data_IF_947498590077
#
_entry.id   IF_947498590077
#
_cell.length_a   1.000
_cell.length_b   1.000
_cell.length_c   1.000
_cell.angle_alpha   90.00
_cell.angle_beta   90.00
_cell.angle_gamma   90.00
#
_symmetry.space_group_name_H-M   'P 1'
#
loop_
_entity.id
_entity.type
_entity.pdbx_description
1 polymer ?
#
# COMPACT_ATOMS: atom_id res chain seq x y z
N UNK A 1 35.56 60.19 -7.36
CA UNK A 1 35.14 58.96 -6.20
C UNK A 1 33.77 58.68 -5.32
N UNK A 2 33.07 58.33 -5.18
CA UNK A 2 32.71 56.35 -5.65
C UNK A 2 31.52 56.95 -5.33
N UNK A 3 30.62 57.09 -6.84
CA UNK A 3 29.30 56.25 -6.64
C UNK A 3 29.70 54.91 -7.35
N UNK A 4 28.43 54.29 -7.38
CA UNK A 4 28.45 52.75 -7.79
C UNK A 4 29.09 52.04 -6.96
N UNK A 5 27.42 51.18 -6.33
CA UNK A 5 27.67 49.83 -5.82
C UNK A 5 26.82 48.93 -4.90
N UNK A 6 25.72 50.26 -4.67
CA UNK A 6 24.38 49.70 -4.21
C UNK A 6 23.00 49.09 -5.40
N UNK A 7 23.81 49.64 -6.80
CA UNK A 7 22.35 49.41 -7.71
C UNK A 7 22.85 47.69 -8.37
N UNK A 8 23.73 47.29 -7.91
CA UNK A 8 23.89 45.97 -8.24
C UNK A 8 23.41 44.51 -7.90
N UNK A 9 23.21 45.30 -6.23
CA UNK A 9 22.71 44.14 -5.07
C UNK A 9 20.94 43.88 -5.49
N UNK A 10 20.48 44.81 -5.69
CA UNK A 10 19.12 44.55 -6.18
C UNK A 10 18.84 43.92 -7.35
N UNK A 11 19.55 43.74 -8.38
CA UNK A 11 19.38 42.99 -10.09
C UNK A 11 19.80 41.27 -9.35
N UNK A 12 20.37 41.10 -8.80
CA UNK A 12 20.90 39.71 -8.14
C UNK A 12 19.89 38.98 -7.02
N UNK A 13 19.16 39.61 -6.63
CA UNK A 13 17.68 39.36 -6.41
C UNK A 13 16.68 39.52 -6.58
N UNK A 14 16.27 39.82 -8.09
CA UNK A 14 15.58 39.43 -8.96
C UNK A 14 15.96 38.09 -9.85
N UNK A 15 16.73 37.31 -9.49
CA UNK A 15 17.33 36.06 -10.08
C UNK A 15 16.77 35.50 -8.88
N UNK A 16 15.58 35.11 -8.00
CA UNK A 16 15.81 34.43 -7.62
C UNK A 16 14.29 33.97 -8.18
N UNK A 17 15.23 32.68 -8.95
CA UNK A 17 14.71 31.18 -8.84
C UNK A 17 13.52 31.29 -9.29
N UNK A 18 12.47 31.54 -10.29
CA UNK A 18 11.19 31.08 -11.22
C UNK A 18 11.86 29.76 -11.39
N UNK A 19 11.55 28.54 -10.45
CA UNK A 19 11.66 27.27 -10.59
C UNK A 19 10.39 27.40 -11.62
N UNK A 20 10.67 26.59 -13.02
CA UNK A 20 10.28 26.39 -13.60
C UNK A 20 8.92 25.20 -13.23
N UNK A 21 7.63 25.96 -12.49
CA UNK A 21 6.23 25.44 -12.22
C UNK A 21 5.51 25.00 -13.53
N UNK A 22 4.93 23.92 -13.20
CA UNK A 22 4.31 23.34 -14.52
C UNK A 22 3.07 24.36 -15.09
N UNK A 23 2.94 24.90 -16.42
CA UNK A 23 1.62 25.92 -16.73
C UNK A 23 0.17 25.07 -16.20
N UNK A 24 -0.54 25.90 -16.13
CA UNK A 24 -1.51 25.25 -16.14
C UNK A 24 -2.32 24.43 -17.19
N UNK A 25 -2.36 24.88 -18.47
CA UNK A 25 -2.10 24.38 -19.70
C UNK A 25 -1.37 23.01 -19.94
N UNK A 26 0.29 22.69 -19.18
CA UNK A 26 0.62 21.95 -18.65
C UNK A 26 -0.11 20.37 -17.78
N UNK A 27 -0.46 21.09 -16.88
CA UNK A 27 -0.76 20.57 -15.99
C UNK A 27 -2.36 19.52 -16.45
N UNK A 28 -3.34 20.56 -17.10
CA UNK A 28 -4.02 20.06 -18.13
C UNK A 28 -3.91 18.92 -19.20
N UNK A 29 -2.90 19.39 -19.75
CA UNK A 29 -2.62 18.57 -20.98
C UNK A 29 -2.26 16.84 -20.06
N UNK A 30 -1.08 16.92 -19.22
CA UNK A 30 -1.06 15.68 -18.34
C UNK A 30 -1.91 15.02 -18.09
N UNK A 31 -3.14 15.65 -17.07
CA UNK A 31 -4.20 15.20 -16.36
C UNK A 31 -5.11 14.38 -17.70
N UNK A 32 -5.35 14.91 -18.99
CA UNK A 32 -6.32 14.22 -19.76
C UNK A 32 -4.97 13.50 -20.35
N UNK A 33 -4.05 13.03 -20.73
CA UNK A 33 -2.86 12.49 -20.87
C UNK A 33 -3.12 11.04 -20.00
N UNK A 34 -3.30 11.44 -18.63
CA UNK A 34 -3.43 10.32 -17.35
C UNK A 34 -4.98 9.45 -17.59
N UNK A 35 -5.49 10.08 -18.08
CA UNK A 35 -7.06 10.14 -17.88
C UNK A 35 -7.53 9.03 -19.00
N UNK A 36 -6.56 9.34 -20.30
CA UNK A 36 -6.72 8.61 -21.54
C UNK A 36 -6.12 7.37 -21.32
N UNK A 37 -5.22 7.27 -20.52
CA UNK A 37 -4.04 5.75 -20.39
C UNK A 37 -4.94 5.23 -19.59
N UNK A 38 -5.25 5.47 -18.07
CA UNK A 38 -6.77 5.50 -17.58
C UNK A 38 -7.76 4.42 -18.69
N UNK A 39 -8.44 4.78 -18.94
CA UNK A 39 -9.47 4.11 -20.08
C UNK A 39 -8.48 3.24 -21.14
N UNK A 40 -7.40 3.52 -21.96
CA UNK A 40 -6.92 2.68 -22.08
C UNK A 40 -6.95 1.16 -21.65
N UNK A 41 -6.34 1.24 -20.42
CA UNK A 41 -5.96 -0.05 -20.01
C UNK A 41 -7.34 -0.62 -19.19
N UNK A 42 -8.14 0.48 -18.85
CA UNK A 42 -9.27 0.04 -18.53
C UNK A 42 -10.40 -0.58 -19.18
N UNK A 43 -10.15 -0.29 -20.40
CA UNK A 43 -11.39 -0.48 -21.76
C UNK A 43 -10.60 -2.19 -22.12
N UNK A 44 -9.58 -2.07 -22.33
CA UNK A 44 -8.31 -3.85 -22.66
C UNK A 44 -9.00 -4.52 -22.18
N UNK A 45 -9.29 -4.10 -20.38
CA UNK A 45 -9.91 -5.46 -19.86
C UNK A 45 -10.87 -5.78 -19.75
N UNK A 46 -11.69 -4.40 -19.68
CA UNK A 46 -13.44 -5.02 -20.28
C UNK A 46 -13.29 -6.22 -21.44
N UNK A 47 -12.31 -5.98 -22.54
CA UNK A 47 -12.33 -6.80 -23.90
C UNK A 47 -12.07 -7.65 -24.30
N UNK A 48 -10.46 -7.95 -23.13
CA UNK A 48 -9.96 -9.03 -23.21
C UNK A 48 -9.56 -10.22 -22.33
N UNK A 49 -10.60 -9.28 -21.02
CA UNK A 49 -9.89 -10.16 -19.46
C UNK A 49 -11.14 -10.10 -18.64
N UNK A 50 -11.92 -9.71 -18.48
CA UNK A 50 -13.10 -9.66 -17.81
C UNK A 50 -13.82 -10.66 -18.68
N UNK A 51 -14.30 -11.95 -16.94
CA UNK A 51 -14.45 -11.77 -15.73
C UNK A 51 -13.29 -11.97 -14.70
N UNK A 52 -11.89 -12.18 -15.82
CA UNK A 52 -10.99 -12.80 -14.67
C UNK A 52 -9.99 -11.58 -14.07
N UNK A 53 -9.30 -11.92 -13.17
CA UNK A 53 -8.84 -10.86 -12.01
C UNK A 53 -7.82 -9.69 -12.67
N UNK A 54 -7.00 -10.28 -13.97
CA UNK A 54 -6.22 -9.53 -14.68
C UNK A 54 -5.79 -9.90 -15.87
N UNK A 55 -5.69 -8.63 -16.62
CA UNK A 55 -4.99 -8.79 -18.39
C UNK A 55 -3.93 -8.86 -18.16
N UNK A 56 -2.83 -10.02 -18.89
CA UNK A 56 -2.35 -10.22 -20.00
C UNK A 56 -1.96 -9.53 -20.86
N UNK A 57 -1.41 -8.35 -20.90
CA UNK A 57 -1.76 -7.02 -22.69
C UNK A 57 -1.16 -7.09 -23.35
N UNK A 58 0.22 -8.30 -23.57
CA UNK A 58 0.72 -8.72 -24.53
C UNK A 58 -0.18 -9.96 -25.42
N UNK A 59 -0.43 -10.79 -24.56
CA UNK A 59 -1.40 -11.96 -25.20
C UNK A 59 -3.02 -11.73 -25.32
N UNK A 60 -3.22 -10.59 -24.94
CA UNK A 60 -5.35 -10.11 -25.21
C UNK A 60 -5.32 -11.15 -24.34
N UNK A 61 -5.34 -11.73 -23.10
CA UNK A 61 -6.18 -12.80 -22.13
C UNK A 61 -5.96 -12.61 -20.52
N UNK A 62 -7.32 -13.08 -20.22
CA UNK A 62 -7.46 -12.67 -18.75
C UNK A 62 -6.54 -14.09 -18.07
N UNK A 63 -6.43 -13.26 -16.46
CA UNK A 63 -5.80 -14.50 -15.83
C UNK A 63 -6.72 -13.93 -14.64
N UNK A 64 -6.66 -15.21 -13.95
CA UNK A 64 -6.65 -15.42 -12.28
C UNK A 64 -5.56 -15.27 -10.74
N UNK A 65 -5.62 -14.66 -10.79
CA UNK A 65 -4.17 -14.61 -9.87
C UNK A 65 -4.55 -14.24 -7.94
N UNK A 66 -5.54 -14.09 -7.96
CA UNK A 66 -6.04 -13.53 -6.35
C UNK A 66 -7.49 -14.35 -6.09
N UNK A 67 -8.18 -14.70 -6.86
CA UNK A 67 -9.49 -15.63 -6.38
C UNK A 67 -10.50 -15.46 -7.38
N UNK A 68 -10.24 -15.04 -8.93
CA UNK A 68 -11.56 -14.60 -9.46
C UNK A 68 -12.83 -13.81 -9.10
N UNK A 69 -12.04 -13.29 -8.66
CA UNK A 69 -13.03 -12.28 -8.19
C UNK A 69 -13.63 -10.55 -9.14
N UNK A 70 -12.69 -10.60 -10.07
CA UNK A 70 -12.86 -9.63 -11.22
C UNK A 70 -11.94 -8.13 -10.56
N UNK A 71 -10.73 -8.82 -9.91
CA UNK A 71 -9.88 -7.93 -9.40
C UNK A 71 -9.71 -6.14 -9.83
N UNK A 72 -9.12 -6.57 -11.06
CA UNK A 72 -9.18 -5.14 -11.20
C UNK A 72 -10.11 -4.03 -12.21
N UNK A 73 -11.50 -4.91 -11.85
CA UNK A 73 -12.63 -4.12 -11.89
C UNK A 73 -13.21 -3.55 -10.67
N UNK A 74 -12.56 -4.42 -9.41
CA UNK A 74 -13.14 -3.57 -8.08
C UNK A 74 -11.86 -2.37 -7.63
N UNK A 75 -10.18 -2.66 -8.24
CA UNK A 75 -9.22 -1.71 -7.79
C UNK A 75 -9.70 -0.33 -8.60
N UNK A 76 -10.80 -0.72 -9.64
CA UNK A 76 -10.35 0.68 -10.29
C UNK A 76 -11.98 1.68 -10.21
N UNK A 77 -12.92 1.05 -9.26
CA UNK A 77 -14.28 1.58 -8.99
C UNK A 77 -13.79 2.79 -8.17
N UNK A 78 -13.03 3.53 -7.65
CA UNK A 78 -12.85 4.49 -6.72
C UNK A 78 -12.19 5.29 -8.15
N UNK A 79 -11.41 5.09 -8.57
CA UNK A 79 -10.56 5.79 -9.66
C UNK A 79 -11.64 6.39 -10.91
N UNK A 80 -12.49 5.62 -11.13
CA UNK A 80 -13.43 6.07 -12.19
C UNK A 80 -14.21 7.28 -11.53
N UNK A 81 -14.52 7.20 -9.87
CA UNK A 81 -14.99 8.35 -9.85
C UNK A 81 -13.73 10.07 -9.66
N UNK A 82 -13.28 9.18 -9.19
CA UNK A 82 -12.03 10.28 -9.10
C UNK A 82 -11.59 11.25 -10.31
N UNK A 83 -11.92 10.07 -11.61
CA UNK A 83 -11.75 10.70 -13.05
C UNK A 83 -13.49 11.32 -13.92
N UNK A 84 -14.23 11.00 -12.71
CA UNK A 84 -15.30 12.06 -13.09
C UNK A 84 -16.18 10.88 -13.76
N UNK A 85 -15.98 9.84 -14.37
CA UNK A 85 -16.26 8.89 -14.60
C UNK A 85 -17.78 8.43 -14.02
N UNK A 86 -19.28 8.71 -13.49
CA UNK A 86 -19.81 8.14 -12.37
C UNK A 86 -21.23 6.96 -13.23
N UNK A 87 -21.51 7.87 -14.42
CA UNK A 87 -22.05 6.31 -15.19
C UNK A 87 -21.51 5.09 -15.05
N UNK A 88 -20.46 5.06 -15.53
CA UNK A 88 -19.67 3.94 -15.17
C UNK A 88 -19.27 3.20 -14.27
N UNK A 89 -19.29 4.24 -13.04
CA UNK A 89 -19.08 3.50 -11.73
C UNK A 89 -20.08 3.20 -11.65
N UNK A 90 -21.68 3.85 -11.80
CA UNK A 90 -22.88 3.03 -11.59
C UNK A 90 -22.97 1.70 -12.01
N UNK A 91 -22.47 1.82 -13.45
CA UNK A 91 -22.54 0.73 -14.32
C UNK A 91 -22.12 -0.84 -13.25
N UNK A 92 -20.93 -0.29 -13.19
CA UNK A 92 -19.76 -1.39 -12.47
C UNK A 92 -20.48 -1.86 -11.54
N UNK A 93 -21.08 -1.12 -10.32
CA UNK A 93 -21.15 -0.99 -9.08
C UNK A 93 -22.70 -1.91 -9.07
N UNK A 94 -23.72 -2.15 -10.01
CA UNK A 94 -24.66 -2.61 -10.18
C UNK A 94 -24.23 -4.24 -10.36
N UNK A 95 -23.10 -4.15 -11.56
CA UNK A 95 -22.72 -5.69 -11.98
C UNK A 95 -22.01 -6.16 -11.04
N UNK A 96 -20.85 -5.57 -9.95
CA UNK A 96 -20.25 -6.34 -9.12
C UNK A 96 -21.92 -6.72 -7.55
N UNK A 97 -23.28 -6.33 -7.39
CA UNK A 97 -23.36 -6.60 -6.67
C UNK A 97 -24.09 -7.85 -6.96
N UNK A 98 -24.58 -7.85 -8.63
CA UNK A 98 -25.08 -9.08 -9.51
C UNK A 98 -24.21 -9.86 -9.61
N UNK A 99 -22.95 -9.77 -9.50
CA UNK A 99 -22.15 -11.15 -10.07
C UNK A 99 -21.30 -11.61 -8.93
N UNK A 100 -20.54 -10.79 -8.00
CA UNK A 100 -19.90 -11.24 -7.10
C UNK A 100 -19.74 -12.15 -5.77
N UNK A 101 -19.18 -13.48 -5.70
CA UNK A 101 -19.91 -13.80 -4.89
C UNK A 101 -18.59 -14.38 -3.87
N UNK A 102 -18.12 -14.56 -2.78
CA UNK A 102 -17.19 -14.88 -2.06
C UNK A 102 -17.42 -16.00 -1.18
N UNK A 103 -18.85 -16.80 -1.39
CA UNK A 103 -18.83 -18.41 -1.00
C UNK A 103 -18.46 -19.65 -1.82
N UNK A 104 -16.96 -19.42 -2.03
CA UNK A 104 -16.44 -20.47 -3.00
C UNK A 104 -15.33 -21.21 -2.41
N UNK A 105 -14.92 -22.49 -2.68
CA UNK A 105 -13.78 -23.43 -2.69
C UNK A 105 -12.83 -22.78 -3.09
N UNK A 106 -11.91 -22.05 -2.85
CA UNK A 106 -10.81 -21.08 -2.91
C UNK A 106 -9.89 -20.84 -2.04
N UNK A 107 -8.50 -20.95 -2.50
CA UNK A 107 -7.41 -20.88 -1.59
C UNK A 107 -7.37 -18.92 -1.71
N UNK A 108 -7.14 -18.46 -1.17
CA UNK A 108 -7.09 -16.72 -1.42
C UNK A 108 -5.86 -16.20 -0.35
N UNK A 109 -4.94 -15.17 -0.91
CA UNK A 109 -4.18 -14.53 0.53
C UNK A 109 -5.07 -13.24 1.45
N UNK A 110 -4.66 -13.59 2.27
CA UNK A 110 -5.84 -12.86 3.75
C UNK A 110 -4.80 -11.28 3.08
N UNK A 111 -3.62 -11.03 2.99
CA UNK A 111 -2.92 -9.68 2.74
C UNK A 111 -3.54 -9.09 1.64
N UNK A 112 -3.60 -9.93 0.32
CA UNK A 112 -3.97 -9.10 -0.88
C UNK A 112 -5.55 -9.19 -1.09
N UNK A 113 -6.23 -9.71 -0.86
CA UNK A 113 -8.07 -9.27 -0.65
C UNK A 113 -7.89 -8.68 0.26
N UNK A 114 -7.44 -8.41 1.62
CA UNK A 114 -7.58 -7.56 2.42
C UNK A 114 -7.55 -5.66 2.13
N UNK A 115 -6.36 -5.68 1.28
CA UNK A 115 -5.92 -4.26 0.62
C UNK A 115 -6.41 -4.09 -0.19
N UNK A 116 -7.04 -4.57 -1.28
CA UNK A 116 -7.18 -4.80 -3.10
C UNK A 116 -8.94 -5.24 -2.99
N UNK A 117 -9.66 -5.98 -2.32
CA UNK A 117 -10.82 -6.32 -2.49
C UNK A 117 -12.00 -5.18 -1.30
N UNK A 118 -11.65 -5.59 -0.13
CA UNK A 118 -12.00 -5.40 1.04
C UNK A 118 -11.99 -3.52 1.05
N UNK A 119 -10.54 -2.98 0.73
CA UNK A 119 -10.02 -1.65 0.44
C UNK A 119 -10.84 -0.89 -0.76
N UNK A 120 -10.96 -1.58 -2.00
CA UNK A 120 -11.76 -1.05 -2.98
C UNK A 120 -12.99 -1.19 -2.79
N UNK A 121 -13.73 -2.34 -2.53
CA UNK A 121 -15.00 -2.08 -1.99
C UNK A 121 -15.45 -0.85 -1.10
N UNK A 122 -14.59 -1.15 0.58
CA UNK A 122 -14.75 0.03 1.09
C UNK A 122 -14.50 1.55 0.16
N UNK A 123 -13.57 1.73 -0.44
CA UNK A 123 -12.80 3.10 -0.78
C UNK A 123 -14.62 3.72 -1.74
N UNK A 124 -15.18 2.57 -2.44
CA UNK A 124 -15.78 2.64 -3.21
C UNK A 124 -17.06 3.33 -3.03
N UNK A 125 -17.27 2.61 -2.08
CA UNK A 125 -18.87 2.73 -1.11
C UNK A 125 -18.45 4.29 -0.57
N UNK A 126 -17.77 4.69 0.01
CA UNK A 126 -17.65 5.96 0.94
C UNK A 126 -17.77 7.11 0.09
N UNK A 127 -17.34 6.75 -1.47
CA UNK A 127 -17.57 7.77 -2.50
C UNK A 127 -18.62 7.76 -3.01
N UNK A 128 -19.28 6.22 -3.13
CA UNK A 128 -20.70 5.94 -3.75
C UNK A 128 -21.86 7.16 -3.91
N UNK A 129 -21.88 7.76 -2.75
CA UNK A 129 -23.02 9.00 -2.55
C UNK A 129 -22.50 10.62 -3.83
N UNK A 130 -21.10 10.62 -4.08
CA UNK A 130 -20.52 11.79 -5.20
C UNK A 130 -20.72 10.71 -6.62
N UNK A 131 -20.91 9.53 -6.53
CA UNK A 131 -21.37 8.92 -7.38
C UNK A 131 -22.73 8.84 -8.33
N UNK A 132 -23.62 9.00 -7.58
CA UNK A 132 -25.03 8.89 -7.36
C UNK A 132 -25.33 7.87 -7.40
N UNK A 133 -24.78 6.55 -6.61
CA UNK A 133 -24.98 6.01 -6.02
C UNK A 133 -25.89 6.40 -4.92
N UNK A 134 -27.56 5.85 -4.49
CA UNK A 134 -28.09 6.51 -3.34
C UNK A 134 -27.93 5.14 -2.61
N UNK A 135 -27.40 5.14 -1.44
CA UNK A 135 -27.02 4.12 0.10
C UNK A 135 -28.33 4.05 0.87
N UNK A 136 -27.86 2.86 1.08
CA UNK A 136 -29.29 2.59 2.64
C UNK A 136 -29.11 3.55 3.48
N UNK A 137 -30.30 3.79 3.77
CA UNK A 137 -30.51 4.31 5.44
C UNK A 137 -30.18 3.48 6.44
N UNK A 138 -29.00 3.87 7.52
CA UNK A 138 -28.48 2.76 8.05
C UNK A 138 -26.99 3.34 8.72
N UNK A 139 -26.29 2.35 10.10
CA UNK A 139 -25.40 3.28 10.65
C UNK A 139 -24.13 2.60 10.57
N UNK A 140 -23.38 3.48 10.27
CA UNK A 140 -23.28 4.90 9.63
C UNK A 140 -23.71 5.63 8.40
N UNK A 141 -23.74 4.23 7.86
CA UNK A 141 -24.16 4.33 6.05
C UNK A 141 -24.62 2.53 5.59
N UNK A 142 -25.36 1.94 4.86
CA UNK A 142 -25.31 0.77 4.62
C UNK A 142 -25.31 0.83 2.83
N UNK A 143 -25.29 -0.16 2.54
CA UNK A 143 -25.13 -0.27 0.76
C UNK A 143 -24.25 -1.85 0.34
N UNK A 144 -24.62 -1.73 -0.89
CA UNK A 144 -24.37 -3.21 -1.65
C UNK A 144 -23.30 -3.45 -1.48
N UNK A 145 -21.83 -2.47 -1.95
CA UNK A 145 -20.84 -2.61 -1.86
C UNK A 145 -19.95 -3.21 -0.41
N UNK A 146 -20.67 -2.16 0.65
CA UNK A 146 -20.34 -1.93 1.98
C UNK A 146 -20.57 -3.49 2.51
N UNK A 147 -21.81 -4.33 1.46
CA UNK A 147 -22.17 -5.55 2.24
C UNK A 147 -21.34 -6.95 1.53
N UNK A 148 -21.04 -6.70 0.39
CA UNK A 148 -19.74 -7.45 -0.34
C UNK A 148 -18.20 -7.23 0.66
N UNK A 149 -18.05 -5.89 0.99
CA UNK A 149 -16.60 -5.54 2.09
C UNK A 149 -16.53 -6.15 3.08
N UNK A 150 -17.65 -6.71 3.99
CA UNK A 150 -18.02 -7.04 4.97
C UNK A 150 -18.40 -8.85 4.72
N UNK A 151 -18.75 -9.11 3.57
CA UNK A 151 -18.71 -10.30 3.11
C UNK A 151 -17.27 -11.31 3.22
N UNK A 152 -16.52 -10.30 2.08
CA UNK A 152 -15.41 -10.90 2.11
C UNK A 152 -14.52 -10.81 3.35
N UNK A 153 -14.71 -9.22 4.14
CA UNK A 153 -13.63 -9.26 5.34
C UNK A 153 -13.67 -10.47 6.30
N UNK A 154 -15.40 -10.59 6.50
CA UNK A 154 -15.65 -11.90 7.31
C UNK A 154 -15.26 -12.81 7.32
N UNK A 155 -15.38 -13.55 6.01
CA UNK A 155 -14.11 -14.65 5.40
C UNK A 155 -12.52 -14.79 5.64
N UNK A 156 -12.01 -14.02 6.01
CA UNK A 156 -10.72 -13.33 6.37
C UNK A 156 -10.78 -14.16 7.84
N UNK A 157 -11.22 -13.55 8.54
CA UNK A 157 -11.58 -13.97 10.55
C UNK A 157 -11.15 -14.92 10.85
N UNK A 158 -11.25 -16.22 10.13
CA UNK A 158 -10.64 -17.20 10.60
C UNK A 158 -9.31 -17.49 10.50
N UNK A 159 -8.05 -16.66 9.78
CA UNK A 159 -6.71 -16.57 9.69
C UNK A 159 -6.48 -15.97 11.10
N UNK A 160 -6.68 -14.96 11.46
CA UNK A 160 -6.57 -14.59 13.07
C UNK A 160 -6.87 -15.70 13.96
N UNK A 161 -7.30 -16.72 13.87
CA UNK A 161 -7.70 -17.57 15.32
C UNK A 161 -6.07 -18.71 15.38
N UNK A 162 -5.06 -17.46 16.09
CA UNK A 162 -4.04 -17.72 16.16
C UNK A 162 -3.31 -17.92 17.89
N UNK A 163 -2.79 -18.39 18.17
CA UNK A 163 -2.51 -17.94 19.66
C UNK A 163 -1.45 -16.39 19.69
N UNK A 164 -1.20 -16.14 19.36
CA UNK A 164 -0.29 -14.92 18.95
C UNK A 164 -1.22 -13.58 18.26
N UNK A 165 -2.49 -14.28 18.01
CA UNK A 165 -3.47 -13.48 16.78
C UNK A 165 -3.04 -12.70 15.50
N UNK A 166 -1.83 -13.36 15.26
CA UNK A 166 -1.39 -12.62 14.12
C UNK A 166 -1.83 -13.61 12.89
N UNK A 167 -2.43 -13.08 11.75
CA UNK A 167 -3.14 -13.88 10.60
C UNK A 167 -2.01 -14.87 9.53
N UNK A 168 -2.31 -15.90 9.29
CA UNK A 168 -2.21 -16.78 8.23
C UNK A 168 -1.85 -16.07 6.93
N UNK A 169 -1.36 -16.63 6.50
CA UNK A 169 -1.24 -16.22 5.26
C UNK A 169 -2.26 -16.45 3.89
N UNK A 170 -2.61 -17.26 3.93
CA UNK A 170 -3.63 -17.54 2.88
C UNK A 170 -4.90 -18.44 4.04
N UNK A 171 -6.12 -18.08 3.33
CA UNK A 171 -7.66 -18.91 3.82
C UNK A 171 -8.41 -19.22 2.82
N UNK A 172 -8.75 -20.35 3.14
CA UNK A 172 -9.95 -20.76 1.75
C UNK A 172 -11.42 -19.78 2.23
N UNK A 173 -11.99 -19.49 1.27
CA UNK A 173 -13.48 -18.56 1.63
C UNK A 173 -14.31 -19.52 2.27
N UNK A 174 -14.48 -20.24 1.55
CA UNK A 174 -15.54 -21.58 2.51
C UNK A 174 -14.95 -21.99 3.21
N UNK A 175 -14.42 -22.64 3.79
CA UNK A 175 -13.87 -23.68 5.10
C UNK A 175 -12.91 -23.29 5.65
N UNK A 176 -12.84 -21.55 5.87
CA UNK A 176 -11.24 -21.53 6.41
C UNK A 176 -9.79 -21.90 6.46
N UNK A 177 -9.38 -22.24 7.42
CA UNK A 177 -7.68 -22.42 7.26
C UNK A 177 -7.70 -23.55 6.48
N UNK A 178 -6.87 -23.64 5.31
CA UNK A 178 -6.41 -24.68 5.24
C UNK A 178 -5.64 -26.36 6.21
N UNK A 179 -5.59 -26.81 5.86
CA UNK A 179 -4.86 -28.02 7.12
C UNK A 179 -3.95 -28.15 6.28
N UNK A 180 -2.93 -28.13 5.56
CA UNK A 180 -2.17 -27.79 4.70
C UNK A 180 -0.86 -26.73 5.09
N UNK A 181 -1.43 -25.18 5.47
CA UNK A 181 -1.36 -23.89 5.73
C UNK A 181 -0.10 -23.97 6.39
N UNK A 182 1.05 -22.94 5.91
CA UNK A 182 2.26 -22.74 6.94
C UNK A 182 2.07 -21.79 7.47
N UNK A 183 2.59 -22.01 8.91
CA UNK A 183 2.15 -20.90 9.79
C UNK A 183 2.93 -20.08 9.72
N UNK A 184 3.83 -19.73 8.67
CA UNK A 184 5.20 -18.49 8.26
C UNK A 184 4.27 -17.23 7.33
N UNK A 185 4.14 -16.67 7.89
CA UNK A 185 3.75 -14.78 7.21
C UNK A 185 5.05 -14.06 7.30
N UNK A 186 4.26 -12.85 6.30
CA UNK A 186 5.73 -11.88 6.36
C UNK A 186 4.82 -10.86 7.35
N UNK A 187 5.63 -9.88 8.00
CA UNK A 187 5.02 -8.73 8.68
C UNK A 187 4.28 -8.07 8.34
N UNK A 188 4.52 -7.59 6.72
CA UNK A 188 3.11 -6.68 6.47
C UNK A 188 2.14 -7.41 6.17
N UNK A 189 2.22 -9.11 5.93
CA UNK A 189 0.97 -9.77 5.47
C UNK A 189 0.15 -10.19 7.09
N UNK A 190 1.09 -9.74 8.43
CA UNK A 190 0.26 -9.54 9.96
C UNK A 190 0.09 -7.99 9.60
N UNK A 191 0.49 -7.11 9.67
CA UNK A 191 0.48 -5.65 9.85
C UNK A 191 -0.70 -4.91 9.32
N UNK A 192 -1.58 -5.57 8.33
CA UNK A 192 -2.11 -4.46 7.09
C UNK A 192 -3.16 -4.69 7.30
N UNK A 193 -4.10 -4.44 8.06
CA UNK A 193 -5.49 -4.58 8.06
C UNK A 193 -6.14 -3.40 9.15
N UNK A 194 -5.62 -2.87 9.97
CA UNK A 194 -6.41 -1.65 10.89
C UNK A 194 -6.93 -0.79 9.93
N UNK A 195 -6.87 -0.35 8.88
CA UNK A 195 -7.38 0.97 7.98
C UNK A 195 -8.76 0.14 7.50
N UNK A 196 -8.71 -0.92 6.92
CA UNK A 196 -10.01 -1.84 6.63
C UNK A 196 -11.08 -2.04 7.61
N UNK A 197 -10.31 -2.92 8.64
CA UNK A 197 -11.21 -3.87 9.66
C UNK A 197 -11.54 -2.51 10.43
N UNK A 198 -10.55 -1.69 10.89
CA UNK A 198 -11.60 -0.14 11.97
C UNK A 198 -12.46 0.48 10.89
N UNK A 199 -12.35 0.72 9.51
CA UNK A 199 -13.24 1.27 8.82
C UNK A 199 -14.72 0.35 8.71
N UNK A 200 -14.63 -0.94 8.36
CA UNK A 200 -15.79 -1.91 8.70
C UNK A 200 -16.67 -1.56 10.34
N UNK A 201 -15.56 -1.47 11.10
CA UNK A 201 -16.39 -1.43 12.49
C UNK A 201 -16.73 -0.38 12.70
N UNK A 202 -16.53 1.33 11.94
CA UNK A 202 -17.07 2.39 12.14
C UNK A 202 -18.05 2.01 11.34
N UNK A 203 -18.22 1.26 10.13
CA UNK A 203 -19.26 1.72 9.16
C UNK A 203 -20.57 0.63 9.55
N UNK A 204 -20.65 -0.54 10.95
CA UNK A 204 -21.00 -1.23 11.38
C UNK A 204 -21.15 -1.70 12.31
N UNK A 205 -20.39 -1.14 13.43
CA UNK A 205 -20.48 -1.13 14.06
C UNK A 205 -19.76 -3.08 15.41
N UNK A 206 -19.70 -3.65 14.04
CA UNK A 206 -19.26 -4.95 14.71
C UNK A 206 -17.46 -4.60 15.22
N UNK A 207 -17.60 -5.15 16.09
CA UNK A 207 -16.22 -4.76 17.14
C UNK A 207 -14.67 -6.02 16.45
N UNK A 208 -15.13 -6.62 16.01
CA UNK A 208 -14.27 -8.09 15.81
C UNK A 208 -13.50 -8.22 14.25
N UNK A 209 -13.75 -6.79 13.95
CA UNK A 209 -12.95 -6.84 12.53
C UNK A 209 -11.64 -5.68 13.32
N UNK A 210 -11.96 -4.73 13.86
CA UNK A 210 -10.90 -3.72 14.82
C UNK A 210 -9.95 -4.69 15.17
N UNK A 211 -10.77 -5.40 16.48
CA UNK A 211 -10.19 -6.14 17.60
C UNK A 211 -8.99 -7.06 17.21
N UNK A 212 -9.17 -8.32 16.14
CA UNK A 212 -8.47 -8.86 15.50
C UNK A 212 -7.23 -8.34 14.50
N UNK A 213 -7.44 -6.54 13.95
CA UNK A 213 -6.31 -6.55 13.23
C UNK A 213 -5.53 -5.46 14.50
N UNK A 214 -6.13 -4.86 15.48
CA UNK A 214 -4.96 -4.62 16.96
C UNK A 214 -4.70 -5.46 17.43
N UNK A 215 -5.10 -6.65 17.13
CA UNK A 215 -4.30 -7.94 18.01
C UNK A 215 -3.32 -8.51 17.29
N UNK A 216 -3.53 -8.07 16.04
CA UNK A 216 -2.00 -8.73 15.02
C UNK A 216 -1.07 -7.63 15.16
N UNK A 217 -1.17 -6.46 15.30
CA UNK A 217 -0.77 -5.38 15.20
C UNK A 217 0.18 -5.49 17.10
N UNK A 218 -0.56 -5.90 17.91
CA UNK A 218 0.44 -5.98 19.08
C UNK A 218 1.14 -7.11 19.40
N UNK A 219 0.62 -8.22 18.34
CA UNK A 219 1.42 -9.54 18.47
C UNK A 219 2.62 -9.01 17.82
N UNK A 220 2.72 -8.06 16.63
CA UNK A 220 4.45 -8.14 16.05
C UNK A 220 4.57 -7.13 16.98
N UNK A 221 4.34 -6.59 17.81
CA UNK A 221 4.83 -5.53 18.59
C UNK A 221 5.60 -6.43 19.75
N UNK A 222 4.76 -7.73 20.10
CA UNK A 222 5.75 -8.21 21.57
C UNK A 222 6.63 -8.95 20.81
N UNK A 223 6.79 -9.41 19.51
CA UNK A 223 7.58 -10.25 18.78
C UNK A 223 9.11 -9.79 18.19
N UNK A 224 9.44 -8.33 18.50
CA UNK A 224 10.39 -7.55 18.37
C UNK A 224 11.54 -8.03 19.15
N UNK A 225 12.59 -7.86 18.31
CA UNK A 225 14.04 -7.85 18.92
C UNK A 225 14.46 -6.99 20.18
N UNK A 226 15.62 -7.34 20.88
CA UNK A 226 15.94 -6.28 21.45
C UNK A 226 16.61 -5.27 21.35
N UNK A 227 16.68 -4.99 19.95
CA UNK A 227 17.04 -3.55 19.12
C UNK A 227 15.49 -2.87 19.01
N UNK A 228 14.39 -3.50 19.06
CA UNK A 228 13.53 -2.84 18.72
C UNK A 228 12.83 -3.02 17.32
N UNK A 229 13.29 -4.37 16.69
CA UNK A 229 13.60 -4.56 14.45
C UNK A 229 12.29 -5.28 14.72
N UNK A 230 11.88 -5.49 13.94
CA UNK A 230 10.88 -6.62 13.02
C UNK A 230 11.61 -7.23 12.09
N UNK A 231 11.94 -8.55 11.86
CA UNK A 231 11.94 -9.62 10.70
C UNK A 231 11.36 -8.84 9.48
N UNK A 232 11.72 -9.81 8.53
CA UNK A 232 10.72 -9.91 7.35
C UNK A 232 9.43 -11.03 7.81
N UNK A 233 9.87 -12.70 8.09
CA UNK A 233 9.17 -13.71 8.19
C UNK A 233 8.78 -13.57 9.40
N UNK A 234 7.80 -14.18 9.79
CA UNK A 234 7.42 -14.64 11.59
C UNK A 234 6.50 -16.08 11.35
N UNK A 235 6.68 -17.34 11.95
CA UNK A 235 5.97 -18.14 12.61
C UNK A 235 4.56 -17.83 13.43
N UNK A 236 3.03 -17.54 12.99
CA UNK A 236 1.94 -17.35 13.58
C UNK A 236 1.66 -17.74 14.80
N UNK A 237 1.65 -18.89 14.60
CA UNK A 237 1.55 -19.64 16.13
C UNK A 237 2.23 -19.65 17.10
N UNK A 238 4.31 -19.90 16.51
CA UNK A 238 5.29 -19.79 17.76
C UNK A 238 5.46 -18.30 18.13
N UNK A 239 5.40 -17.21 17.47
CA UNK A 239 5.95 -16.06 17.59
C UNK A 239 7.25 -15.79 16.60
N UNK A 240 7.55 -17.22 16.10
CA UNK A 240 9.32 -16.49 16.31
C UNK A 240 9.17 -16.80 14.66
N UNK A 241 11.19 -15.36 14.39
CA UNK A 241 10.98 -14.82 13.63
C UNK A 241 11.96 -16.14 12.38
N UNK A 242 11.41 -16.42 11.53
CA UNK A 242 12.04 -17.34 10.35
C UNK A 242 12.79 -16.36 9.57
N UNK A 243 12.27 -15.73 8.87
CA UNK A 243 13.50 -14.15 8.64
C UNK A 243 13.56 -13.29 8.87
N UNK A 244 15.32 -13.01 9.16
CA UNK A 244 15.46 -12.18 10.72
C UNK A 244 15.91 -10.64 9.80
N UNK A 245 15.65 -10.31 8.81
CA UNK A 245 16.21 -9.54 8.07
C UNK A 245 15.38 -8.07 8.12
N UNK A 246 15.58 -7.34 8.68
CA UNK A 246 14.85 -5.99 9.18
C UNK A 246 15.20 -5.07 7.67
N UNK A 247 13.87 -4.43 6.87
CA UNK A 247 13.85 -3.55 6.21
C UNK A 247 12.84 -2.45 6.45
N UNK A 248 12.72 -1.47 5.37
CA UNK A 248 11.78 -0.79 5.28
C UNK A 248 11.08 -1.14 4.05
N UNK A 249 10.88 -2.42 3.04
CA UNK A 249 10.37 -2.76 1.92
C UNK A 249 9.76 -3.72 2.21
N UNK A 250 9.78 -4.99 0.68
CA UNK A 250 9.31 -5.75 0.85
C UNK A 250 8.77 -6.78 1.92
N UNK A 251 7.96 -7.31 2.21
CA UNK A 251 6.98 -7.70 3.60
C UNK A 251 7.40 -7.47 4.64
N UNK A 252 7.81 -5.71 5.06
CA UNK A 252 7.56 -5.40 6.07
C UNK A 252 6.77 -3.79 5.89
N UNK A 253 7.32 -3.50 4.66
CA UNK A 253 6.25 -2.23 4.67
C UNK A 253 5.20 -0.90 5.13
N UNK A 254 4.28 -1.80 4.51
CA UNK A 254 2.91 -1.06 4.72
C UNK A 254 2.64 -1.78 6.03
N UNK A 255 3.42 -2.29 7.40
CA UNK A 255 3.21 -2.32 8.58
C UNK A 255 3.52 -0.90 9.16
N UNK A 256 4.44 -0.35 8.65
CA UNK A 256 4.43 1.35 9.01
C UNK A 256 3.65 2.01 8.80
N UNK A 257 3.11 1.87 7.93
CA UNK A 257 2.11 2.14 7.07
C UNK A 257 1.06 2.65 7.71
N UNK A 258 0.61 1.55 8.48
CA UNK A 258 -0.48 1.10 8.85
C UNK A 258 -0.74 1.40 10.26
N UNK A 259 0.42 1.69 11.05
CA UNK A 259 0.41 2.15 12.42
C UNK A 259 0.65 3.76 12.58
N UNK A 260 1.17 3.88 11.65
CA UNK A 260 0.80 5.89 11.29
C UNK A 260 -0.62 6.16 10.62
N UNK A 261 -1.00 5.61 9.16
CA UNK A 261 -2.42 5.88 8.64
C UNK A 261 -3.21 5.71 9.89
N UNK A 262 -3.80 4.46 10.26
CA UNK A 262 -4.43 4.03 11.24
C UNK A 262 -4.43 4.64 12.66
N UNK A 263 -3.26 5.27 13.22
CA UNK A 263 -2.97 6.09 13.90
C UNK A 263 -3.76 7.30 13.93
N UNK A 264 -3.22 7.72 12.79
CA UNK A 264 -4.30 8.98 12.27
C UNK A 264 -5.83 9.20 12.12
N UNK A 265 -5.88 8.32 11.19
CA UNK A 265 -7.27 7.70 11.09
C UNK A 265 -8.41 7.77 12.13
N UNK A 266 -7.76 6.55 13.16
CA UNK A 266 -8.49 6.59 14.43
C UNK A 266 -7.93 7.04 15.81
N UNK A 267 -7.54 8.47 15.44
CA UNK A 267 -7.01 9.13 17.06
C UNK A 267 -6.62 8.01 17.57
N UNK A 268 -6.01 6.88 17.39
CA UNK A 268 -4.73 6.33 18.56
C UNK A 268 -3.73 6.32 18.29
N UNK A 269 -3.38 7.29 20.11
CA UNK A 269 -1.97 7.35 20.54
C UNK A 269 -1.18 6.53 20.71
N UNK A 270 -1.69 5.04 20.70
CA UNK A 270 -0.78 3.41 20.72
C UNK A 270 -0.27 3.29 19.56
N UNK A 271 -1.01 3.59 18.45
CA UNK A 271 -0.34 3.00 16.69
C UNK A 271 0.51 4.22 16.88
N UNK A 272 0.20 5.11 17.25
CA UNK A 272 1.35 6.65 16.81
C UNK A 272 2.72 6.61 17.46
N UNK A 273 2.56 5.84 18.78
CA UNK A 273 3.68 5.47 19.86
C UNK A 273 4.35 4.19 19.36
N UNK A 274 3.58 3.30 18.69
CA UNK A 274 4.61 2.09 18.09
C UNK A 274 5.25 2.41 16.84
N UNK A 275 4.63 3.35 16.17
CA UNK A 275 4.94 3.74 14.89
C UNK A 275 6.22 4.68 15.14
N UNK A 276 6.21 5.91 16.02
CA UNK A 276 7.30 6.67 16.63
C UNK A 276 8.37 5.81 17.46
N UNK A 277 8.18 4.64 17.65
CA UNK A 277 9.69 3.70 18.29
C UNK A 277 10.36 3.08 17.14
N UNK A 278 9.43 2.37 16.56
CA UNK A 278 10.02 1.89 14.72
C UNK A 278 10.85 2.85 14.12
N UNK A 279 10.43 4.24 13.57
CA UNK A 279 10.61 5.02 12.95
C UNK A 279 12.21 5.65 13.69
N UNK A 280 12.53 5.51 14.86
CA UNK A 280 13.18 6.08 15.65
C UNK A 280 14.63 4.41 15.82
N UNK A 281 14.14 3.36 15.50
CA UNK A 281 14.85 2.10 14.94
C UNK A 281 15.53 2.30 13.84
N UNK A 282 14.52 2.79 12.67
CA UNK A 282 14.90 2.55 11.54
C UNK A 282 15.89 3.63 11.36
N UNK A 283 15.42 4.97 11.42
CA UNK A 283 16.84 5.66 11.45
C UNK A 283 17.97 6.11 12.00
N UNK A 284 17.86 4.98 13.37
CA UNK A 284 19.20 4.47 14.00
C UNK A 284 19.87 3.35 12.92
N UNK A 285 19.23 2.26 12.87
CA UNK A 285 19.50 0.99 12.43
C UNK A 285 19.85 0.70 11.30
N UNK A 286 18.36 0.98 9.86
CA UNK A 286 18.05 0.91 8.76
C UNK A 286 19.03 1.69 8.12
N UNK A 287 19.45 3.02 8.38
CA UNK A 287 19.75 4.36 7.73
C UNK A 287 21.12 4.34 7.52
N UNK A 288 21.80 4.21 6.31
CA UNK A 288 23.16 4.84 5.70
C UNK A 288 23.17 6.09 4.62
N UNK A 289 23.40 6.99 5.31
CA UNK A 289 23.23 8.19 4.40
C UNK A 289 22.10 8.45 4.36
N UNK A 290 21.09 8.43 3.34
CA UNK A 290 19.69 8.99 2.38
C UNK A 290 19.25 7.62 1.76
N UNK A 291 20.05 6.05 2.30
CA UNK A 291 19.65 5.28 1.58
C UNK A 291 19.22 4.50 3.41
N UNK A 292 18.20 3.33 2.90
CA UNK A 292 17.60 2.38 3.84
C UNK A 292 18.18 0.82 3.29
N UNK A 293 18.83 -0.01 4.27
CA UNK A 293 19.78 -0.89 3.99
C UNK A 293 18.63 -2.13 4.64
N UNK A 294 18.69 -2.96 4.67
CA UNK A 294 18.92 -4.69 5.21
C UNK A 294 19.81 -4.78 6.51
N UNK A 295 19.09 -5.29 7.23
CA UNK A 295 20.15 -5.42 8.68
C UNK A 295 19.55 -6.65 9.50
N UNK A 296 20.10 -7.55 9.70
CA UNK A 296 20.00 -8.18 10.77
C UNK A 296 19.31 -8.08 12.25
N UNK A 297 18.12 -8.26 12.33
CA UNK A 297 17.68 -7.28 13.44
C UNK A 297 17.94 -7.57 15.08
N UNK A 298 18.45 -8.38 15.66
CA UNK A 298 18.90 -9.07 16.06
C UNK A 298 20.44 -8.23 16.58
N UNK A 299 21.31 -8.20 15.25
CA UNK A 299 22.49 -7.69 15.62
C UNK A 299 23.00 -5.91 14.89
N UNK A 300 21.90 -5.81 14.00
CA UNK A 300 21.77 -4.27 13.00
C UNK A 300 23.20 -4.46 12.28
N UNK A 301 23.35 -5.34 11.97
CA UNK A 301 24.60 -5.81 11.37
C UNK A 301 24.17 -5.44 9.50
N UNK A 302 24.58 -5.22 8.77
CA UNK A 302 24.16 -4.39 7.08
C UNK A 302 23.97 -5.98 6.78
N UNK A 303 23.21 -6.70 6.37
CA UNK A 303 22.98 -7.75 5.65
C UNK A 303 22.78 -7.39 3.88
N UNK A 304 21.71 -6.74 3.48
CA UNK A 304 21.93 -6.14 2.27
C UNK A 304 21.87 -4.77 1.87
N UNK A 305 23.11 -4.68 1.40
CA UNK A 305 23.37 -2.90 1.19
C UNK A 305 22.01 -2.80 -0.55
N UNK A 306 21.42 -2.74 -0.91
CA UNK A 306 20.09 -2.61 -1.77
C UNK A 306 19.14 -1.64 -1.28
N UNK A 307 18.33 -1.12 -2.43
CA UNK A 307 17.44 -0.37 -2.50
C UNK A 307 16.22 -1.20 -3.16
N UNK A 308 15.06 -1.36 -3.07
CA UNK A 308 14.01 -1.69 -3.84
C UNK A 308 13.29 -1.05 -4.17
N UNK A 309 12.70 -1.31 -5.13
CA UNK A 309 11.45 -0.38 -6.13
C UNK A 309 10.40 0.03 -4.67
N UNK A 310 9.97 -0.85 -4.02
CA UNK A 310 8.59 -0.97 -2.88
C UNK A 310 9.30 0.09 -2.04
N UNK A 311 10.55 0.52 -1.83
CA UNK A 311 11.14 1.76 -0.55
C UNK A 311 10.51 2.93 -1.05
N UNK A 312 9.90 2.58 -2.35
CA UNK A 312 10.08 4.52 -2.49
C UNK A 312 8.84 5.35 -1.85
N UNK A 313 8.01 4.19 -1.19
CA UNK A 313 6.52 5.28 -0.42
C UNK A 313 7.23 5.22 0.99
N UNK A 314 8.32 5.17 1.68
CA UNK A 314 8.96 5.97 2.83
C UNK A 314 9.13 7.29 2.78
N UNK A 315 9.64 8.33 2.01
CA UNK A 315 9.86 9.54 1.78
C UNK A 315 8.02 10.14 1.88
N UNK A 316 7.47 9.72 1.13
CA UNK A 316 6.11 9.93 1.27
C UNK A 316 5.17 9.44 3.02
N UNK A 317 5.79 8.77 3.89
CA UNK A 317 5.39 8.32 4.80
C UNK A 317 6.16 9.57 5.99
N UNK A 318 7.00 9.67 5.38
CA UNK A 318 7.88 10.28 6.33
C UNK A 318 7.47 11.93 6.22
N UNK A 319 7.04 12.55 5.16
CA UNK A 319 6.13 13.39 4.85
C UNK A 319 5.32 13.37 5.62
N UNK A 320 4.16 12.34 5.66
CA UNK A 320 2.93 12.22 6.61
C UNK A 320 3.28 12.53 7.85
N UNK A 321 4.49 12.13 8.56
CA UNK A 321 5.21 12.00 9.87
C UNK A 321 5.21 13.45 10.11
N UNK A 322 5.68 14.36 9.05
CA UNK A 322 6.22 15.44 9.14
C UNK A 322 7.71 15.86 9.21
N UNK A 323 8.53 15.02 8.99
CA UNK A 323 9.91 14.83 8.95
C UNK A 323 10.69 15.07 7.56
N UNK A 324 9.97 15.81 6.42
CA UNK A 324 10.23 16.62 5.33
C UNK A 324 11.63 16.70 5.05
N UNK A 325 12.68 16.93 5.85
CA UNK A 325 14.16 16.83 5.28
C UNK A 325 14.85 16.33 4.93
N UNK A 326 14.30 15.00 5.73
CA UNK A 326 15.03 13.50 5.49
C UNK A 326 14.13 13.57 4.25
N UNK A 327 12.93 13.28 4.55
CA UNK A 327 12.12 12.80 3.10
C UNK A 327 12.86 13.23 2.04
N UNK A 328 12.98 14.33 1.88
CA UNK A 328 12.98 15.17 0.15
C UNK A 328 14.24 14.69 0.13
N UNK A 329 15.45 14.34 1.20
CA UNK A 329 16.75 13.82 0.37
C UNK A 329 16.53 11.99 0.31
N UNK A 330 16.28 11.73 0.85
CA UNK A 330 15.77 10.18 -0.03
C UNK A 330 14.97 10.31 -1.64
N UNK A 331 13.93 10.90 -1.30
CA UNK A 331 13.13 11.24 -2.62
C UNK A 331 13.88 11.48 -4.04
N UNK A 332 14.94 12.33 -3.35
CA UNK A 332 15.99 13.09 -4.14
C UNK A 332 17.20 11.68 -4.72
N UNK A 333 17.43 11.02 -4.10
CA UNK A 333 18.26 9.66 -4.05
C UNK A 333 17.48 8.77 -5.06
N UNK A 334 16.37 8.72 -4.99
CA UNK A 334 14.84 7.49 -5.65
C UNK A 334 15.44 8.10 -7.04
N UNK A 335 14.90 9.31 -7.07
CA UNK A 335 14.98 10.26 -8.17
C UNK A 335 16.16 10.08 -9.11
N UNK A 336 17.45 10.00 -8.24
CA UNK A 336 18.51 9.78 -9.09
C UNK A 336 18.58 8.58 -9.95
N UNK A 337 18.10 7.39 -9.36
CA UNK A 337 18.13 6.02 -9.55
C UNK A 337 17.45 5.98 -11.25
N UNK A 338 15.59 6.58 -10.95
CA UNK A 338 15.24 6.74 -11.85
C UNK A 338 15.12 7.45 -13.24
N UNK A 339 16.09 8.88 -12.85
CA UNK A 339 16.78 9.42 -13.82
C UNK A 339 17.69 8.31 -14.73
N UNK A 340 18.48 7.87 -13.90
CA UNK A 340 19.56 7.01 -14.83
C UNK A 340 18.92 6.22 -15.25
N UNK A 341 17.79 5.02 -15.39
CA UNK A 341 17.13 3.95 -16.13
C UNK A 341 16.46 4.07 -16.60
N UNK A 342 15.53 5.52 -16.50
CA UNK A 342 14.20 5.71 -17.05
C UNK A 342 13.48 5.14 -16.33
N UNK A 343 13.40 4.29 -15.45
CA UNK A 343 12.30 3.62 -14.15
C UNK A 343 13.33 3.48 -12.67
N UNK A 344 12.89 3.15 -11.86
CA UNK A 344 13.49 2.42 -10.71
C UNK A 344 13.80 0.64 -10.76
N UNK A 345 14.43 0.48 -11.26
CA UNK A 345 14.86 -1.31 -11.10
C UNK A 345 14.25 -1.83 -9.81
N UNK A 346 13.56 -3.13 -9.79
CA UNK A 346 13.21 -3.53 -8.52
C UNK A 346 14.16 -3.86 -7.38
N UNK A 347 15.25 -4.44 -7.86
CA UNK A 347 16.35 -4.59 -7.27
C UNK A 347 17.69 -3.69 -7.36
N UNK A 348 18.10 -2.31 -7.00
CA UNK A 348 19.37 -1.71 -7.08
C UNK A 348 20.45 -1.68 -5.83
N UNK A 349 21.62 -1.71 -6.44
CA UNK A 349 22.75 -2.74 -5.22
C UNK A 349 23.58 -0.95 -5.61
N UNK A 350 23.33 -0.49 -3.85
CA UNK A 350 23.67 0.31 -3.62
C UNK A 350 25.41 0.94 -3.85
N UNK A 351 25.97 -0.03 -3.59
CA UNK A 351 27.49 -0.25 -3.44
C UNK A 351 28.25 -0.39 -4.87
N UNK A 352 27.35 -1.02 -6.29
CA UNK A 352 28.33 -0.22 -7.92
C UNK A 352 27.45 0.24 -8.55
N UNK A 353 26.16 0.42 -7.89
CA UNK A 353 25.07 1.37 -8.98
C UNK A 353 24.66 1.10 -9.66
N UNK A 354 23.73 -0.14 -9.60
CA UNK A 354 24.08 -1.16 -11.04
C UNK A 354 22.31 -1.63 -10.31
N UNK A 355 21.81 -2.23 -11.06
CA UNK A 355 20.26 -2.64 -11.23
C UNK A 355 21.31 -4.58 -10.75
N UNK A 356 20.29 -4.97 -9.61
CA UNK A 356 20.19 -6.65 -9.05
C UNK A 356 20.18 -7.47 -10.21
N UNK A 357 21.16 -7.94 -10.80
CA UNK A 357 21.02 -9.57 -11.68
C UNK A 357 20.04 -10.19 -11.63
N UNK A 358 18.31 -10.11 -11.86
CA UNK A 358 17.78 -11.26 -12.27
C UNK A 358 16.65 -10.52 -11.65
N UNK A 359 17.05 -9.25 -11.06
CA UNK A 359 15.59 -8.26 -10.72
C UNK A 359 15.45 -7.00 -11.24
N UNK A 360 16.24 -6.66 -12.27
CA UNK A 360 16.51 -5.64 -12.87
C UNK A 360 14.88 -5.23 -13.89
N UNK A 361 14.44 -6.03 -13.84
CA UNK A 361 12.89 -5.79 -14.44
C UNK A 361 11.90 -4.66 -13.30
N UNK A 362 10.83 -4.04 -14.15
CA UNK A 362 9.88 -3.23 -13.23
C UNK A 362 8.67 -3.41 -14.21
N UNK A 363 7.96 -4.14 -13.06
CA UNK A 363 6.33 -4.79 -12.86
C UNK A 363 5.38 -3.78 -12.60
N UNK A 364 5.66 -2.19 -13.37
CA UNK A 364 4.85 -1.21 -13.01
C UNK A 364 3.93 -0.43 -12.08
N UNK A 365 5.58 -0.92 -11.18
CA UNK A 365 4.98 -0.48 -9.49
C UNK A 365 4.62 0.74 -9.72
N UNK A 366 3.76 1.51 -8.62
CA UNK A 366 2.81 2.79 -8.21
C UNK A 366 3.27 3.69 -7.28
N UNK A 367 4.73 2.93 -6.70
CA UNK A 367 4.95 3.64 -5.61
C UNK A 367 6.29 4.66 -6.57
N UNK A 368 6.25 4.88 -7.54
CA UNK A 368 7.07 5.86 -8.37
C UNK A 368 5.34 7.01 -8.66
N UNK A 369 5.47 7.58 -7.65
CA UNK A 369 4.51 8.92 -7.59
C UNK A 369 5.70 9.83 -7.68
N UNK A 370 6.25 10.29 -7.96
CA UNK A 370 7.41 11.56 -8.34
C UNK A 370 6.87 12.80 -8.61
#
# INVERSE_FOLDING_TARGET
MRRDNVTSLYLVFLFIMWGNCMTTEEIERYRLKTKAMFYHGYNSYLEHAYPYDELKPLSCSGQDTWGSYSLTLIDALDTLLILGNTSEFQRISLLLEETLEFDMDINVSVFETNIRVVGGLLSAHLLAPRGGVTVEEGWPCQGPLLRLAVDAAERLLPAFNTPTGMPYGTVNLRYGIPPSETPITCTAGCGTFIIEFGTITALTGDKRFINVAQGALEGLWNSRSKLGLVGNHIDVVSGKWTAQDAGIGAGVDSYFEYLLKGGILFSSPRLIDMFKEFYSKVQQYLKVSDWYVWVHMEKGQITMPIFQSLDAYWPGLQTLWGDIGPASRTLQKYHSVWRHFGFIPEFYQITSGEPYSGRAGYPLRPVQGI
#
